data_IF_143541091385
#
_entry.id   IF_143541091385
#
_cell.length_a   1.000
_cell.length_b   1.000
_cell.length_c   1.000
_cell.angle_alpha   90.00
_cell.angle_beta   90.00
_cell.angle_gamma   90.00
#
_symmetry.space_group_name_H-M   'P 1'
#
loop_
_entity.id
_entity.type
_entity.pdbx_description
1 polymer ?
#
# COMPACT_ATOMS: atom_id res chain seq x y z
N UNK A 1 14.26 8.93 15.27
CA UNK A 1 13.26 9.15 14.02
C UNK A 1 11.90 8.65 14.13
N UNK A 2 10.94 9.24 14.54
CA UNK A 2 9.60 8.28 14.66
C UNK A 2 8.74 8.23 13.08
N UNK A 3 8.63 7.11 12.95
CA UNK A 3 7.68 6.59 11.57
C UNK A 3 6.44 6.71 11.83
N UNK A 4 5.46 7.36 11.30
CA UNK A 4 4.12 7.25 10.92
C UNK A 4 3.48 5.51 10.69
N UNK A 5 2.88 5.12 11.93
CA UNK A 5 1.29 3.94 11.72
C UNK A 5 0.86 4.18 11.16
N UNK A 6 0.51 4.08 10.13
CA UNK A 6 -0.65 3.99 9.12
C UNK A 6 -1.30 3.08 8.32
N UNK A 7 -2.32 2.44 8.46
CA UNK A 7 -2.53 1.63 7.16
C UNK A 7 -3.83 1.74 6.27
N UNK A 8 -3.96 0.76 5.41
CA UNK A 8 -5.01 1.02 4.44
C UNK A 8 -5.35 -0.35 4.04
N UNK A 9 -6.79 -0.46 3.79
CA UNK A 9 -7.00 -1.94 3.68
C UNK A 9 -8.30 -1.67 2.26
N UNK A 10 -7.99 -3.08 1.41
CA UNK A 10 -8.72 -3.66 0.81
C UNK A 10 -9.88 -4.62 1.00
N UNK A 11 -10.83 -4.19 0.82
CA UNK A 11 -12.28 -4.88 1.08
C UNK A 11 -13.02 -5.63 0.23
N UNK A 12 -12.28 -6.58 -0.87
CA UNK A 12 -12.48 -7.09 -1.89
C UNK A 12 -13.48 -6.09 -3.16
N UNK A 13 -13.67 -4.80 -2.63
CA UNK A 13 -14.68 -4.06 -3.53
C UNK A 13 -14.27 -2.29 -3.71
N UNK A 14 -13.29 -2.27 -2.61
CA UNK A 14 -12.98 -0.65 -2.69
C UNK A 14 -11.63 -0.59 -1.84
N UNK A 15 -10.87 0.32 -1.75
CA UNK A 15 -10.10 0.66 -1.01
C UNK A 15 -10.41 1.64 0.26
N UNK A 16 -10.34 1.46 1.47
CA UNK A 16 -10.41 1.99 2.46
C UNK A 16 -9.02 2.84 3.11
N UNK A 17 -8.97 4.08 3.34
CA UNK A 17 -7.94 5.21 3.43
C UNK A 17 -8.27 5.67 4.65
N UNK A 18 -6.85 6.06 5.69
CA UNK A 18 -7.57 6.59 6.97
C UNK A 18 -8.12 8.10 7.10
N UNK A 19 -8.09 8.35 5.93
CA UNK A 19 -8.15 10.39 5.66
C UNK A 19 -9.40 10.30 4.89
N UNK A 20 -10.27 9.16 4.26
CA UNK A 20 -11.06 9.28 3.44
C UNK A 20 -12.13 9.21 4.62
N UNK A 21 -13.09 10.15 5.24
CA UNK A 21 -14.56 10.39 5.57
C UNK A 21 -14.87 9.54 7.12
N UNK A 22 -15.63 9.76 7.54
CA UNK A 22 -15.99 9.39 8.60
C UNK A 22 -16.89 7.75 8.98
N UNK A 23 -17.42 7.57 7.62
CA UNK A 23 -18.51 6.46 7.13
C UNK A 23 -17.06 5.40 6.57
N UNK A 24 -15.90 5.54 6.37
CA UNK A 24 -15.54 4.62 5.62
C UNK A 24 -13.79 3.97 7.31
N UNK A 25 -14.55 3.87 8.26
CA UNK A 25 -13.97 3.88 9.09
C UNK A 25 -13.77 2.54 9.69
N UNK A 26 -12.36 1.99 9.45
CA UNK A 26 -11.99 0.63 9.65
C UNK A 26 -11.29 0.69 11.42
N UNK A 27 -11.38 0.21 12.10
CA UNK A 27 -10.00 -0.48 13.19
C UNK A 27 -9.65 -1.56 12.98
N UNK A 28 -8.22 -2.00 13.76
CA UNK A 28 -7.90 -2.61 14.27
C UNK A 28 -8.32 -3.30 15.54
N UNK A 29 -8.84 -4.52 15.69
CA UNK A 29 -8.73 -5.36 16.93
C UNK A 29 -6.85 -5.32 17.68
N UNK A 30 -6.85 -5.86 19.14
CA UNK A 30 -6.30 -6.00 19.84
C UNK A 30 -5.41 -6.97 18.94
N UNK A 31 -6.03 -8.08 18.51
CA UNK A 31 -5.58 -9.29 18.04
C UNK A 31 -4.77 -8.77 16.76
N UNK A 32 -5.11 -7.71 15.78
CA UNK A 32 -4.34 -7.10 14.48
C UNK A 32 -5.89 -7.73 13.85
N UNK A 33 -7.08 -7.64 14.15
CA UNK A 33 -7.90 -8.31 13.45
C UNK A 33 -8.73 -7.05 12.60
N UNK A 34 -8.85 -6.48 11.46
CA UNK A 34 -9.50 -5.33 10.78
C UNK A 34 -11.13 -5.56 10.77
N UNK A 35 -11.95 -4.41 11.42
CA UNK A 35 -13.15 -4.41 11.86
C UNK A 35 -13.73 -3.27 11.02
N UNK A 36 -15.25 -3.21 10.28
CA UNK A 36 -15.20 -1.72 9.99
C UNK A 36 -16.50 -1.36 11.08
N UNK A 37 -17.24 -0.10 11.27
CA UNK A 37 -17.98 0.34 11.72
C UNK A 37 -18.98 0.44 10.77
N UNK A 38 -20.30 -0.51 11.26
CA UNK A 38 -21.44 0.10 10.38
C UNK A 38 -22.66 0.06 11.21
N UNK A 39 -23.40 1.44 10.55
CA UNK A 39 -24.37 1.80 11.03
C UNK A 39 -25.49 0.39 11.15
N UNK A 40 -25.81 -0.31 11.74
CA UNK A 40 -27.32 -0.85 11.82
C UNK A 40 -28.23 -0.61 12.57
N UNK A 41 -29.27 -0.58 11.27
CA UNK A 41 -30.83 -0.12 11.98
C UNK A 41 -31.23 1.16 11.71
N UNK A 42 -32.64 1.90 12.23
CA UNK A 42 -33.23 3.13 11.50
C UNK A 42 -32.92 3.87 12.45
N UNK A 43 -32.22 3.58 13.77
CA UNK A 43 -32.06 4.46 14.81
C UNK A 43 -30.36 5.45 15.21
N UNK A 44 -29.80 4.61 14.18
CA UNK A 44 -27.87 5.47 14.28
C UNK A 44 -27.56 4.73 14.91
N UNK A 45 -27.62 3.19 15.74
CA UNK A 45 -27.08 2.86 16.34
C UNK A 45 -25.65 2.06 15.41
N UNK A 46 -24.37 2.61 15.96
CA UNK A 46 -23.19 1.88 15.24
C UNK A 46 -22.45 0.81 16.09
N UNK A 47 -22.72 -0.27 15.29
CA UNK A 47 -22.02 -1.59 15.95
C UNK A 47 -20.82 -1.77 15.02
N UNK A 48 -19.89 -2.66 15.04
CA UNK A 48 -18.71 -3.27 14.84
C UNK A 48 -19.31 -4.57 14.16
N UNK A 49 -18.99 -4.57 12.88
CA UNK A 49 -19.51 -5.66 11.70
C UNK A 49 -17.76 -6.28 11.59
N UNK A 50 -18.01 -7.13 11.58
CA UNK A 50 -17.12 -8.21 10.85
C UNK A 50 -16.94 -8.00 9.28
N UNK A 51 -16.06 -7.81 8.65
CA UNK A 51 -15.92 -8.11 7.72
C UNK A 51 -16.30 -9.28 6.87
N UNK A 52 -17.25 -9.36 6.19
CA UNK A 52 -17.49 -11.02 6.05
C UNK A 52 -16.96 -10.99 4.08
N UNK A 53 -15.37 -11.69 3.95
CA UNK A 53 -14.81 -11.19 3.22
C UNK A 53 -13.56 -11.36 3.53
N UNK A 54 -12.49 -11.33 2.69
CA UNK A 54 -10.68 -11.10 2.76
C UNK A 54 -10.74 -10.23 2.88
N UNK A 55 -10.19 -9.56 3.87
CA UNK A 55 -9.24 -8.72 4.46
C UNK A 55 -8.33 -7.99 4.03
N UNK A 56 -7.38 -7.55 3.02
CA UNK A 56 -6.07 -6.96 2.99
C UNK A 56 -5.46 -5.63 3.55
N UNK A 57 -4.70 -5.64 4.88
CA UNK A 57 -4.13 -4.48 5.14
C UNK A 57 -3.13 -4.43 4.48
N UNK A 58 -2.47 -2.87 4.44
CA UNK A 58 -1.57 -2.53 3.81
C UNK A 58 -1.13 -1.74 4.58
N UNK A 59 0.24 -1.66 5.24
CA UNK A 59 0.81 -0.74 5.69
C UNK A 59 1.52 0.72 5.32
N UNK A 60 1.60 1.71 5.93
CA UNK A 60 2.16 2.59 5.19
C UNK A 60 3.82 2.77 5.30
N UNK A 61 4.39 2.93 4.49
CA UNK A 61 5.97 2.92 4.07
C UNK A 61 6.59 3.84 5.27
N UNK A 62 6.41 5.15 5.13
CA UNK A 62 6.73 5.75 5.79
C UNK A 62 7.36 6.61 4.99
N UNK A 63 7.33 6.64 3.32
CA UNK A 63 7.76 7.52 2.51
C UNK A 63 6.91 7.81 2.16
N UNK A 64 6.64 9.37 0.99
CA UNK A 64 6.23 9.46 0.19
C UNK A 64 6.80 9.85 -1.36
N UNK A 65 5.84 9.76 -2.58
CA UNK A 65 6.63 9.67 -3.81
C UNK A 65 6.84 11.75 -4.10
N UNK A 66 6.33 11.65 -5.13
CA UNK A 66 7.39 13.15 -5.40
C UNK A 66 6.57 14.55 -5.50
N UNK A 67 5.03 13.92 -5.27
CA UNK A 67 3.41 14.47 -5.87
C UNK A 67 2.80 14.45 -3.82
N UNK A 68 3.59 14.02 -2.98
CA UNK A 68 3.57 13.76 -1.54
C UNK A 68 2.34 12.91 -1.46
N UNK A 69 2.24 12.09 -2.08
CA UNK A 69 1.45 10.80 -2.18
C UNK A 69 2.28 9.69 -1.29
N UNK A 70 1.26 9.93 0.15
CA UNK A 70 1.66 7.91 0.37
C UNK A 70 2.01 6.75 0.25
N UNK A 71 3.44 6.34 0.70
CA UNK A 71 3.63 5.05 -0.29
C UNK A 71 3.12 3.81 0.90
N UNK A 72 2.53 2.95 0.79
CA UNK A 72 1.71 1.82 0.62
C UNK A 72 2.48 0.52 0.39
N UNK A 73 2.43 -0.57 0.92
CA UNK A 73 2.54 -1.87 0.49
C UNK A 73 1.59 -1.91 -0.40
N UNK A 74 1.96 -2.94 -1.84
CA UNK A 74 1.02 -3.16 -2.82
C UNK A 74 0.67 -2.00 -3.97
N UNK A 75 1.75 -0.90 -3.27
CA UNK A 75 1.49 0.16 -4.58
C UNK A 75 2.50 0.03 -6.08
N UNK A 76 2.16 0.57 -6.94
CA UNK A 76 2.98 0.50 -8.30
C UNK A 76 3.89 1.48 -8.03
N UNK A 77 4.94 1.80 -8.17
CA UNK A 77 5.73 2.87 -8.60
C UNK A 77 6.07 3.10 -9.88
N UNK A 78 6.18 3.92 -10.61
CA UNK A 78 6.89 4.67 -11.65
C UNK A 78 7.43 5.86 -12.19
N UNK A 79 8.71 5.08 -12.80
CA UNK A 79 9.92 6.24 -12.55
C UNK A 79 9.30 7.41 -13.66
N UNK A 80 9.33 8.76 -13.62
CA UNK A 80 8.82 9.56 -14.30
C UNK A 80 10.11 10.30 -15.38
N UNK A 81 11.47 10.16 -15.06
CA UNK A 81 12.57 10.90 -15.29
C UNK A 81 13.48 9.31 -15.92
N UNK A 82 14.60 9.20 -16.98
CA UNK A 82 15.55 8.72 -17.22
C UNK A 82 15.37 7.16 -17.77
N UNK A 83 14.24 6.42 -16.93
CA UNK A 83 13.96 5.00 -17.50
C UNK A 83 12.28 4.57 -17.53
N UNK A 84 12.02 3.89 -18.05
CA UNK A 84 10.72 3.57 -18.01
C UNK A 84 10.61 1.94 -16.64
N UNK A 85 10.87 2.95 -16.16
CA UNK A 85 10.61 1.25 -14.70
C UNK A 85 9.19 1.41 -14.05
N UNK A 86 8.68 0.28 -13.86
CA UNK A 86 7.43 0.24 -12.85
C UNK A 86 7.76 -0.63 -11.81
N UNK A 87 7.50 -0.91 -10.57
CA UNK A 87 7.66 -1.76 -9.82
C UNK A 87 6.77 -1.84 -8.57
N UNK A 88 6.38 -2.91 -7.88
CA UNK A 88 5.60 -3.28 -6.90
C UNK A 88 6.11 -2.45 -5.77
N UNK A 89 5.76 -2.28 -4.55
CA UNK A 89 6.28 -2.17 -3.15
C UNK A 89 5.82 -3.37 -2.37
N UNK A 90 7.05 -4.08 -2.04
CA UNK A 90 5.95 -5.10 -1.05
C UNK A 90 6.92 -4.86 0.52
N UNK A 91 6.20 -5.67 1.15
CA UNK A 91 6.83 -6.27 3.30
C UNK A 91 7.73 -7.14 3.07
N UNK A 92 8.86 -7.45 3.37
CA UNK A 92 9.36 -8.65 3.72
C UNK A 92 10.20 -8.57 5.36
N UNK A 93 10.08 -9.43 5.98
CA UNK A 93 10.82 -9.30 7.25
C UNK A 93 11.75 -7.97 7.44
N UNK A 94 11.46 -6.89 8.36
CA UNK A 94 12.04 -6.12 8.73
C UNK A 94 12.38 -5.05 7.33
N UNK A 95 11.87 -4.79 6.16
CA UNK A 95 12.19 -4.23 5.13
C UNK A 95 10.77 -3.71 4.54
N UNK A 96 10.95 -2.21 3.60
CA UNK A 96 9.95 -2.00 3.11
C UNK A 96 11.08 -2.78 1.48
N UNK A 97 10.76 -3.01 0.83
CA UNK A 97 11.12 -2.91 -0.58
C UNK A 97 10.40 -2.70 -2.31
N UNK A 98 11.33 -3.15 -3.32
CA UNK A 98 10.56 -2.67 -4.69
C UNK A 98 10.92 -3.88 -5.24
N UNK A 99 10.16 -4.34 -6.15
CA UNK A 99 10.32 -5.40 -7.20
C UNK A 99 11.49 -4.83 -8.36
N UNK A 100 12.33 -5.43 -8.76
CA UNK A 100 12.83 -4.78 -9.94
C UNK A 100 12.62 -5.93 -11.20
N UNK A 101 12.16 -4.99 -12.18
CA UNK A 101 11.94 -5.37 -13.57
C UNK A 101 12.33 -6.29 -14.19
N UNK A 102 11.51 -7.42 -14.71
CA UNK A 102 12.38 -8.50 -15.77
C UNK A 102 13.43 -7.88 -17.15
N UNK A 103 12.94 -7.13 -17.22
CA UNK A 103 13.46 -6.16 -17.98
C UNK A 103 15.05 -5.95 -17.90
N UNK A 104 15.60 -5.46 -16.39
CA UNK A 104 16.64 -5.57 -16.09
C UNK A 104 17.33 -6.72 -15.56
N UNK A 105 18.31 -6.73 -16.83
CA UNK A 105 19.63 -7.87 -16.65
C UNK A 105 20.37 -7.27 -16.05
N UNK A 106 21.41 -8.50 -15.54
CA UNK A 106 22.65 -8.63 -14.93
C UNK A 106 22.67 -8.61 -13.39
N UNK A 107 20.90 -8.53 -12.74
CA UNK A 107 20.47 -8.71 -11.12
C UNK A 107 20.52 -10.24 -11.35
N UNK A 108 21.29 -10.55 -10.38
CA UNK A 108 21.13 -12.40 -9.89
C UNK A 108 19.55 -12.52 -9.36
N UNK A 109 18.89 -13.79 -9.62
CA UNK A 109 17.73 -14.54 -9.70
C UNK A 109 16.92 -14.36 -8.29
N UNK A 110 18.24 -14.45 -7.39
CA UNK A 110 17.79 -14.06 -5.98
C UNK A 110 17.80 -13.21 -5.50
N UNK A 111 18.49 -11.79 -6.00
CA UNK A 111 17.96 -10.27 -5.55
C UNK A 111 16.83 -9.09 -6.16
N UNK A 112 15.94 -9.95 -6.64
CA UNK A 112 14.90 -9.18 -7.52
C UNK A 112 14.27 -8.02 -6.59
N UNK A 113 14.58 -7.85 -5.69
CA UNK A 113 13.79 -6.53 -5.06
C UNK A 113 15.31 -5.80 -4.21
N UNK A 114 14.72 -4.56 -3.93
CA UNK A 114 15.87 -3.56 -3.17
C UNK A 114 15.53 -2.73 -2.40
N UNK A 115 15.66 -1.88 -1.55
CA UNK A 115 15.25 -1.52 -0.46
C UNK A 115 14.45 0.12 -1.12
N UNK A 116 13.21 -0.07 -0.45
CA UNK A 116 11.91 0.95 -1.05
C UNK A 116 13.14 2.55 -0.48
N UNK A 117 14.14 2.65 0.59
CA UNK A 117 14.47 3.77 0.91
C UNK A 117 15.26 4.23 -0.04
N UNK A 118 16.70 3.38 -0.60
CA UNK A 118 17.72 3.62 -1.67
C UNK A 118 16.75 4.03 -2.91
N UNK A 119 15.64 3.25 -3.40
CA UNK A 119 15.05 3.54 -4.43
C UNK A 119 14.78 4.77 -4.58
N UNK A 120 13.64 5.59 -3.33
CA UNK A 120 12.64 6.78 -3.39
C UNK A 120 14.64 7.84 -3.41
N UNK A 121 15.30 7.48 -2.72
CA UNK A 121 16.22 8.74 -2.76
C UNK A 121 17.39 8.69 -3.82
N UNK A 122 17.44 7.71 -4.43
CA UNK A 122 18.80 7.79 -4.76
C UNK A 122 19.41 8.03 -6.27
N UNK A 123 17.90 7.81 -7.22
CA UNK A 123 18.16 7.99 -8.71
C UNK A 123 17.32 8.63 -8.87
N UNK A 124 15.88 8.81 -8.71
CA UNK A 124 14.49 8.91 -9.55
C UNK A 124 13.27 9.22 -9.22
N UNK A 125 13.16 10.33 -10.12
CA UNK A 125 11.70 10.77 -9.62
C UNK A 125 10.45 9.97 -9.44
N UNK A 126 9.82 9.35 -8.68
CA UNK A 126 8.71 8.48 -8.48
C UNK A 126 7.79 8.85 -8.32
N UNK A 127 6.37 8.13 -9.15
CA UNK A 127 5.26 8.34 -8.64
C UNK A 127 4.33 7.12 -8.19
N UNK A 128 3.09 7.22 -7.33
CA UNK A 128 2.14 6.05 -7.12
C UNK A 128 1.45 6.13 -8.79
N UNK A 129 1.12 5.18 -9.29
CA UNK A 129 0.18 5.02 -10.63
C UNK A 129 -0.71 4.18 -10.25
N UNK A 130 -0.88 3.68 -9.02
CA UNK A 130 -2.50 2.93 -8.58
C UNK A 130 -1.85 1.42 -7.62
N UNK A 131 -2.03 0.50 -7.40
CA UNK A 131 -1.98 -0.30 -6.20
C UNK A 131 -2.57 -2.09 -7.14
N UNK A 132 -1.83 -3.05 -6.46
CA UNK A 132 -2.08 -4.36 -7.15
C UNK A 132 -3.58 -4.94 -6.78
N UNK A 133 -4.42 -4.30 -6.45
CA UNK A 133 -6.12 -4.72 -6.17
C UNK A 133 -6.47 -3.62 -6.79
N UNK A 134 -6.54 -2.30 -6.73
CA UNK A 134 -7.76 -1.75 -7.36
C UNK A 134 -7.15 -1.66 -9.22
N UNK A 135 -5.83 -1.29 -9.14
CA UNK A 135 -5.21 -1.55 -10.78
C UNK A 135 -4.90 -3.24 -10.99
N UNK A 136 -5.16 -4.01 -10.85
CA UNK A 136 -4.44 -5.51 -11.13
C UNK A 136 -4.03 -5.89 -12.76
N UNK A 137 -4.11 -4.61 -13.86
CA UNK A 137 -4.10 -4.76 -15.41
C UNK A 137 -2.61 -3.84 -15.41
N UNK A 138 -2.22 -3.10 -14.16
CA UNK A 138 -0.64 -2.73 -14.39
C UNK A 138 0.32 -3.79 -14.09
N UNK A 139 1.48 -3.62 -14.85
CA UNK A 139 2.68 -4.26 -14.59
C UNK A 139 3.32 -4.63 -13.52
N UNK A 140 4.04 -4.68 -12.40
CA UNK A 140 4.35 -5.30 -11.20
C UNK A 140 5.95 -6.29 -11.17
#
# INVERSE_FOLDING_TARGET
MNREIKFRLWDERKMHLPEYSEDDNFYLSADGTPKMILEVGAEGHREAAYLHGRCILMQFTGLQDKNGVDIYEGDILKATKYVDWISQVKCIPGAFVVSIPESIRGVSMMERVQPLSSFVYEHYEWIVIGNIYDNPELPK
#
